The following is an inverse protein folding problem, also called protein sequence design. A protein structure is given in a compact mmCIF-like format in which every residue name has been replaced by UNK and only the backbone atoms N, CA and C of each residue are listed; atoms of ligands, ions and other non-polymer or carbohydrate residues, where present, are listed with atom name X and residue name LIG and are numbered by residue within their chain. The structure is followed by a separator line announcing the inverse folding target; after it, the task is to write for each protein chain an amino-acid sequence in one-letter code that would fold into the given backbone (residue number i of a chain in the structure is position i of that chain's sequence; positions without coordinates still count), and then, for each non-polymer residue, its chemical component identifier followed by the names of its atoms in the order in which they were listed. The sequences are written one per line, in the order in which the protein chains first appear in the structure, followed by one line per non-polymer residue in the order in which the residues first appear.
data_IF_664514698978
#
_entry.id   IF_664514698978
#
_cell.length_a   1.000
_cell.length_b   1.000
_cell.length_c   1.000
_cell.angle_alpha   90.00
_cell.angle_beta   90.00
_cell.angle_gamma   90.00
#
_symmetry.space_group_name_H-M   'P 1'
#
loop_
_entity.id
_entity.type
_entity.pdbx_description
1 polymer ?
#
# COMPACT_ATOMS: atom_id res chain seq x y z
N UNK A 1 -50.61 65.09 11.72
CA UNK A 1 -49.71 64.93 10.86
C UNK A 1 -48.55 64.04 10.90
N UNK A 2 -47.97 64.05 9.36
CA UNK A 2 -47.63 62.62 8.72
C UNK A 2 -46.14 62.08 9.71
N UNK A 3 -46.17 61.17 9.25
CA UNK A 3 -45.06 60.03 9.56
C UNK A 3 -44.75 58.31 10.64
N UNK A 4 -44.43 57.70 10.82
CA UNK A 4 -43.62 56.76 10.55
C UNK A 4 -42.50 56.90 11.85
N UNK A 5 -42.05 56.19 12.13
CA UNK A 5 -42.01 54.50 12.02
C UNK A 5 -41.35 54.25 13.20
N UNK A 6 -40.87 52.36 13.41
CA UNK A 6 -40.73 51.48 13.01
C UNK A 6 -40.54 49.88 13.96
N UNK A 7 -40.64 48.61 13.62
CA UNK A 7 -40.65 47.64 14.34
C UNK A 7 -40.87 47.78 15.51
N UNK A 8 -41.56 46.41 16.27
CA UNK A 8 -41.69 44.80 16.18
C UNK A 8 -40.67 44.26 17.01
N UNK A 9 -41.62 43.04 17.26
CA UNK A 9 -41.09 42.50 18.44
C UNK A 9 -39.63 42.30 19.74
N UNK A 10 -40.22 42.44 20.57
CA UNK A 10 -39.05 41.72 21.46
C UNK A 10 -40.33 40.66 22.21
N UNK A 11 -40.26 38.92 22.25
CA UNK A 11 -41.31 38.06 22.94
C UNK A 11 -39.75 36.87 23.38
N UNK A 12 -40.18 36.82 24.17
CA UNK A 12 -39.16 35.59 24.92
C UNK A 12 -39.31 34.19 24.22
N UNK A 13 -37.58 33.53 24.54
CA UNK A 13 -37.69 32.59 23.30
C UNK A 13 -36.92 31.01 24.58
N UNK A 14 -36.61 31.47 25.83
CA UNK A 14 -36.08 30.83 27.04
C UNK A 14 -37.03 29.29 27.33
N UNK A 15 -37.60 29.10 26.25
CA UNK A 15 -38.54 27.83 26.67
C UNK A 15 -38.77 27.27 25.58
N UNK A 16 -37.58 26.57 24.66
CA UNK A 16 -36.64 26.27 23.79
C UNK A 16 -36.18 24.84 24.26
N UNK A 17 -36.53 23.37 24.19
CA UNK A 17 -36.16 22.36 24.24
C UNK A 17 -34.65 22.28 22.87
N UNK A 18 -33.54 22.62 23.29
CA UNK A 18 -32.47 23.07 22.48
C UNK A 18 -31.75 21.34 21.92
N UNK A 19 -32.22 20.27 22.77
CA UNK A 19 -31.90 19.10 22.52
C UNK A 19 -32.61 18.66 21.05
N UNK A 20 -33.71 19.38 20.42
CA UNK A 20 -34.53 18.81 19.48
C UNK A 20 -34.62 19.65 18.18
N UNK A 21 -33.99 19.10 17.31
CA UNK A 21 -34.09 19.50 15.78
C UNK A 21 -35.47 19.60 15.29
N UNK A 22 -35.30 20.31 14.76
CA UNK A 22 -36.87 20.48 14.02
C UNK A 22 -37.29 19.75 12.70
N UNK A 23 -37.09 18.23 12.49
CA UNK A 23 -36.90 18.03 11.55
C UNK A 23 -36.00 17.16 10.65
N UNK A 24 -34.84 16.85 11.58
CA UNK A 24 -33.45 16.70 11.20
C UNK A 24 -33.15 15.36 11.94
N UNK A 25 -32.96 13.76 11.48
CA UNK A 25 -31.98 13.27 12.40
C UNK A 25 -30.84 13.94 12.60
N UNK A 26 -30.30 13.51 13.95
CA UNK A 26 -29.33 14.11 14.40
C UNK A 26 -28.01 13.42 14.05
N UNK A 27 -27.19 14.04 12.90
CA UNK A 27 -26.28 13.00 11.95
C UNK A 27 -25.03 11.77 13.08
N UNK A 28 -25.18 10.64 12.67
CA UNK A 28 -24.48 9.68 13.39
C UNK A 28 -22.61 9.88 12.65
N UNK A 29 -21.72 10.35 13.50
CA UNK A 29 -20.53 10.53 13.11
C UNK A 29 -19.42 9.08 13.89
N UNK A 30 -19.05 8.56 12.78
CA UNK A 30 -17.88 7.44 13.50
C UNK A 30 -16.98 8.01 14.39
N UNK A 31 -16.56 7.45 15.68
CA UNK A 31 -15.25 7.60 15.97
C UNK A 31 -13.94 7.46 15.30
N UNK A 32 -13.13 8.67 14.74
CA UNK A 32 -11.92 8.03 13.86
C UNK A 32 -10.94 8.94 14.63
N UNK A 33 -9.63 8.12 14.75
CA UNK A 33 -8.24 8.79 15.57
C UNK A 33 -8.10 10.49 15.27
N UNK A 34 -7.98 11.51 15.65
CA UNK A 34 -7.91 12.71 14.98
C UNK A 34 -8.84 13.54 14.61
N UNK A 35 -10.18 13.17 14.79
CA UNK A 35 -11.34 13.75 14.45
C UNK A 35 -11.24 14.55 15.61
N UNK A 36 -11.92 16.15 15.37
CA UNK A 36 -12.15 17.23 16.38
C UNK A 36 -13.43 17.18 16.70
N UNK A 37 -13.85 17.31 17.56
CA UNK A 37 -14.76 17.44 18.81
C UNK A 37 -14.96 18.26 19.61
N UNK A 38 -16.46 18.90 19.73
CA UNK A 38 -16.09 19.40 21.18
C UNK A 38 -17.64 18.91 22.24
N UNK A 39 -17.47 18.85 23.39
CA UNK A 39 -18.42 18.05 24.10
C UNK A 39 -19.91 19.33 24.70
N UNK A 40 -21.03 19.24 24.30
CA UNK A 40 -22.00 19.74 24.30
C UNK A 40 -22.42 20.21 25.24
N UNK A 41 -22.02 19.74 26.42
CA UNK A 41 -22.43 19.98 28.07
C UNK A 41 -21.20 20.43 28.55
N UNK A 42 -20.34 20.51 28.11
CA UNK A 42 -19.20 21.29 28.64
C UNK A 42 -18.14 22.23 28.28
N UNK A 43 -18.13 22.26 26.78
CA UNK A 43 -17.78 23.01 25.90
C UNK A 43 -15.78 22.68 25.61
N UNK A 44 -15.64 21.32 26.11
CA UNK A 44 -14.22 20.21 26.00
C UNK A 44 -14.22 20.09 24.41
N UNK A 45 -12.65 20.90 23.81
CA UNK A 45 -13.01 20.87 22.34
C UNK A 45 -11.65 19.93 22.50
N UNK A 46 -11.14 18.93 21.73
CA UNK A 46 -9.99 18.00 21.38
C UNK A 46 -10.04 17.23 20.89
N UNK A 47 -9.24 16.14 19.83
CA UNK A 47 -9.06 15.21 19.04
C UNK A 47 -9.33 14.25 19.63
N UNK A 48 -9.58 13.33 19.01
CA UNK A 48 -10.07 11.67 19.51
C UNK A 48 -9.08 10.89 19.46
N UNK A 49 -8.34 10.28 20.66
CA UNK A 49 -7.02 9.54 20.64
C UNK A 49 -7.40 8.18 20.96
N UNK A 50 -8.47 7.75 21.19
CA UNK A 50 -9.08 6.35 21.19
C UNK A 50 -10.84 6.15 21.94
N UNK A 51 -11.37 4.81 21.78
CA UNK A 51 -12.82 4.72 22.33
C UNK A 51 -12.79 3.25 22.82
N UNK A 52 -13.69 3.24 23.39
CA UNK A 52 -13.88 1.60 23.90
C UNK A 52 -15.53 1.42 23.77
N UNK A 53 -16.04 0.33 24.24
CA UNK A 53 -17.75 0.20 23.73
C UNK A 53 -18.79 1.16 24.14
N UNK A 54 -18.31 2.15 24.93
CA UNK A 54 -19.20 3.36 25.49
C UNK A 54 -19.00 4.65 25.23
N UNK A 55 -17.44 4.92 25.63
CA UNK A 55 -16.90 5.92 26.35
C UNK A 55 -15.81 6.38 24.46
N UNK A 56 -15.24 7.68 24.44
CA UNK A 56 -14.53 8.55 24.19
C UNK A 56 -13.19 8.52 24.48
N UNK A 57 -12.02 8.86 23.77
CA UNK A 57 -11.15 9.93 25.01
C UNK A 57 -10.43 11.12 24.27
N UNK A 58 -10.67 12.52 24.47
CA UNK A 58 -10.39 13.32 23.86
C UNK A 58 -9.15 14.05 24.23
N UNK A 59 -8.29 14.75 23.32
CA UNK A 59 -7.09 14.84 23.64
C UNK A 59 -6.92 16.96 23.65
N UNK A 60 -7.08 18.03 24.74
CA UNK A 60 -6.71 19.06 23.76
C UNK A 60 -5.18 19.42 23.19
N UNK A 61 -5.30 20.78 22.89
CA UNK A 61 -3.88 21.40 22.21
C UNK A 61 -3.05 21.58 23.51
N UNK A 62 -3.58 21.64 24.47
CA UNK A 62 -2.09 21.26 25.35
C UNK A 62 -1.70 19.91 26.22
N UNK A 63 -2.58 19.01 25.90
CA UNK A 63 -2.58 17.11 25.82
C UNK A 63 -3.11 16.96 27.06
N UNK A 64 -4.32 17.89 27.43
CA UNK A 64 -5.44 17.80 28.41
C UNK A 64 -6.22 16.47 28.01
N UNK A 65 -6.40 15.16 28.94
CA UNK A 65 -7.10 14.05 28.26
C UNK A 65 -8.47 14.18 29.42
N UNK A 66 -9.34 13.68 28.52
CA UNK A 66 -10.73 13.60 29.15
C UNK A 66 -11.35 12.59 28.40
N UNK A 67 -12.24 11.58 28.96
CA UNK A 67 -13.26 10.53 28.63
C UNK A 67 -14.80 11.12 28.47
N UNK A 68 -15.14 11.07 27.74
CA UNK A 68 -16.80 11.47 27.23
C UNK A 68 -17.64 10.27 27.09
N UNK A 69 -19.13 10.01 27.39
CA UNK A 69 -19.87 8.79 27.22
C UNK A 69 -20.50 9.28 25.58
N UNK A 70 -20.44 8.07 25.11
CA UNK A 70 -21.19 7.86 23.52
C UNK A 70 -22.42 7.91 23.57
N UNK A 71 -23.14 8.81 24.07
CA UNK A 71 -24.35 9.79 24.45
C UNK A 71 -25.09 10.10 23.44
N UNK A 72 -26.24 10.17 22.91
CA UNK A 72 -26.96 10.96 21.35
C UNK A 72 -26.76 12.04 21.44
N UNK A 73 -26.54 13.46 20.55
CA UNK A 73 -26.11 14.43 20.29
C UNK A 73 -25.41 15.54 21.46
N UNK A 74 -24.45 14.37 22.16
CA UNK A 74 -23.61 14.92 23.41
C UNK A 74 -22.40 15.71 22.47
N UNK A 75 -22.15 15.60 21.42
CA UNK A 75 -20.70 16.36 20.66
C UNK A 75 -21.53 17.54 19.41
N UNK A 76 -20.28 18.31 19.78
CA UNK A 76 -20.69 18.88 18.46
C UNK A 76 -19.30 18.52 16.77
N UNK A 77 -19.58 18.94 16.15
CA UNK A 77 -18.70 19.06 14.77
C UNK A 77 -19.10 20.35 13.92
N UNK A 78 -17.67 21.19 14.02
CA UNK A 78 -17.80 22.02 13.09
C UNK A 78 -19.33 23.53 14.23
N UNK A 79 -19.37 22.93 14.75
CA UNK A 79 -20.50 23.71 15.76
C UNK A 79 -21.84 23.18 15.72
N UNK A 80 -22.26 22.08 14.86
CA UNK A 80 -23.38 21.31 14.39
C UNK A 80 -23.08 19.88 15.31
N UNK A 81 -24.20 19.92 16.18
CA UNK A 81 -24.92 18.88 17.20
C UNK A 81 -24.33 17.53 15.94
N UNK A 82 -23.96 16.68 16.58
CA UNK A 82 -23.62 15.20 16.31
C UNK A 82 -23.93 14.07 17.52
N UNK A 83 -24.00 12.93 17.14
CA UNK A 83 -23.97 11.45 17.76
C UNK A 83 -22.75 10.90 17.23
N UNK A 84 -21.86 11.01 18.40
CA UNK A 84 -20.62 10.02 18.36
C UNK A 84 -21.13 8.38 18.26
N UNK A 85 -20.40 7.37 17.45
CA UNK A 85 -21.38 6.30 17.17
C UNK A 85 -19.90 5.33 17.43
N UNK A 86 -19.67 4.64 18.03
CA UNK A 86 -18.71 3.28 17.36
C UNK A 86 -18.82 3.05 15.98
N UNK A 87 -17.98 3.31 15.64
CA UNK A 87 -17.19 2.48 13.83
C UNK A 87 -17.93 1.37 13.75
N UNK A 88 -19.45 1.35 12.66
CA UNK A 88 -19.73 -0.03 11.85
C UNK A 88 -18.16 -0.74 11.09
N UNK A 89 -18.39 -1.94 11.68
CA UNK A 89 -17.51 -2.89 10.90
C UNK A 89 -17.69 -3.11 9.23
N UNK A 90 -18.00 -1.50 8.19
CA UNK A 90 -18.18 -1.60 7.09
C UNK A 90 -18.09 -0.81 6.53
N UNK A 91 -16.91 -0.13 6.99
CA UNK A 91 -16.58 1.18 5.64
C UNK A 91 -14.86 2.01 5.85
N UNK A 92 -14.19 0.50 6.36
CA UNK A 92 -12.85 0.61 6.17
C UNK A 92 -12.85 1.09 4.84
N UNK A 93 -12.02 2.50 4.68
CA UNK A 93 -11.69 2.55 2.93
C UNK A 93 -10.43 1.51 3.01
N UNK A 94 -10.50 0.63 1.49
CA UNK A 94 -10.03 -0.82 1.48
C UNK A 94 -8.61 -0.49 1.66
N UNK A 95 -7.81 -1.58 2.29
CA UNK A 95 -6.60 -1.23 3.29
C UNK A 95 -5.30 -1.97 1.73
N UNK A 96 -5.01 -0.80 1.13
CA UNK A 96 -4.30 -0.48 -0.43
C UNK A 96 -2.74 -1.03 0.09
N UNK A 97 -2.47 -2.77 -0.06
CA UNK A 97 -1.63 -3.17 0.12
C UNK A 97 -0.42 -2.21 -0.93
N UNK A 98 1.04 -2.63 0.00
CA UNK A 98 2.13 -2.33 -0.69
C UNK A 98 2.07 -1.79 -2.19
N UNK A 99 1.37 -2.98 -2.90
CA UNK A 99 1.68 -2.82 -4.58
C UNK A 99 0.15 -1.90 -5.01
N UNK A 100 -0.15 -1.68 -3.79
CA UNK A 100 -1.78 -0.27 -4.45
C UNK A 100 -3.00 -1.21 -4.38
N UNK A 101 -3.22 -2.52 -4.15
CA UNK A 101 -4.16 -3.57 -4.89
C UNK A 101 -5.00 -3.12 -3.66
N UNK A 102 -6.82 -3.59 -4.15
CA UNK A 102 -7.39 -3.21 -3.36
C UNK A 102 -7.71 -4.88 -2.62
N UNK A 103 -7.28 -4.94 -1.15
CA UNK A 103 -7.55 -6.03 -0.22
C UNK A 103 -9.05 -6.60 -0.88
N UNK A 104 -9.79 -7.80 -1.24
CA UNK A 104 -10.76 -8.27 -1.35
C UNK A 104 -10.97 -9.03 -0.43
N UNK A 105 -11.35 -8.58 0.58
CA UNK A 105 -12.37 -9.61 1.71
C UNK A 105 -13.74 -10.55 1.16
N UNK A 106 -13.29 -11.72 0.59
CA UNK A 106 -14.36 -12.49 0.13
C UNK A 106 -13.94 -13.62 -0.34
N UNK A 107 -12.63 -13.45 -1.34
CA UNK A 107 -12.61 -14.32 -2.00
C UNK A 107 -11.81 -16.03 -1.29
N UNK A 108 -13.20 -16.80 -1.81
CA UNK A 108 -13.22 -18.49 -1.50
C UNK A 108 -11.80 -18.52 -1.98
N UNK A 109 -11.28 -19.26 -1.03
CA UNK A 109 -9.55 -20.18 -1.27
C UNK A 109 -10.23 -20.28 -2.75
N UNK A 110 -9.74 -19.83 -4.02
CA UNK A 110 -9.27 -21.04 -5.70
C UNK A 110 -8.17 -21.92 -4.85
N UNK A 111 -8.22 -22.87 -5.76
CA UNK A 111 -7.45 -24.16 -5.41
C UNK A 111 -5.83 -23.84 -5.69
N UNK A 112 -5.09 -23.73 -4.40
CA UNK A 112 -3.93 -23.57 -4.80
C UNK A 112 -3.16 -22.95 -6.53
N UNK A 113 -2.66 -21.92 -6.75
CA UNK A 113 -2.34 -21.93 -8.05
C UNK A 113 -0.87 -22.62 -7.94
N UNK A 114 -0.24 -23.61 -8.47
CA UNK A 114 1.02 -24.29 -8.06
C UNK A 114 2.09 -23.65 -9.00
N UNK A 115 1.10 -22.04 -10.01
CA UNK A 115 2.46 -20.99 -10.05
C UNK A 115 3.32 -20.45 -9.36
N UNK A 116 4.29 -20.26 -9.86
CA UNK A 116 5.74 -19.49 -9.40
C UNK A 116 6.12 -18.21 -10.15
N UNK A 117 6.72 -17.49 -9.14
CA UNK A 117 7.93 -16.49 -9.81
C UNK A 117 9.39 -16.82 -9.41
N UNK A 118 10.15 -17.13 -10.26
CA UNK A 118 11.63 -16.98 -9.99
C UNK A 118 11.94 -15.59 -10.43
N UNK A 119 13.03 -14.89 -9.47
CA UNK A 119 14.06 -13.81 -9.57
C UNK A 119 14.99 -14.34 -9.36
N UNK A 120 16.18 -13.44 -9.77
CA UNK A 120 17.74 -13.83 -10.12
C UNK A 120 18.90 -13.41 -8.89
N UNK A 121 17.93 -12.86 -8.24
CA UNK A 121 18.77 -11.99 -6.69
C UNK A 121 17.45 -12.49 -5.78
N UNK A 122 18.52 -13.01 -4.15
CA UNK A 122 17.94 -12.48 -2.94
C UNK A 122 17.25 -11.02 -2.74
N UNK A 123 18.03 -9.89 -3.28
CA UNK A 123 17.43 -8.20 -3.14
C UNK A 123 16.03 -8.48 -3.72
N UNK A 124 15.83 -9.02 -5.24
CA UNK A 124 14.92 -9.40 -5.69
C UNK A 124 14.01 -9.65 -5.07
N UNK A 125 13.98 -10.92 -4.47
CA UNK A 125 13.12 -11.59 -4.07
C UNK A 125 12.77 -10.86 -2.42
N UNK A 126 13.43 -10.38 -1.46
CA UNK A 126 13.09 -9.69 -0.37
C UNK A 126 12.53 -7.90 -0.85
N UNK A 127 12.48 -7.53 -2.51
CA UNK A 127 11.74 -6.42 -2.88
C UNK A 127 10.26 -6.64 -2.94
N UNK A 128 10.28 -7.80 -4.23
CA UNK A 128 8.90 -8.72 -4.22
C UNK A 128 8.11 -8.63 -3.21
N UNK A 129 8.45 -9.34 -2.43
CA UNK A 129 8.27 -10.03 -1.02
C UNK A 129 7.58 -8.95 -0.19
N UNK A 130 8.48 -7.51 -0.06
CA UNK A 130 7.99 -6.11 0.25
C UNK A 130 6.58 -5.48 -0.30
N UNK A 131 6.82 -5.53 -1.36
CA UNK A 131 6.00 -4.70 -2.87
C UNK A 131 4.46 -5.46 -2.67
N UNK A 132 4.98 -6.96 -3.11
CA UNK A 132 3.26 -7.67 -3.60
C UNK A 132 3.27 -8.84 -3.17
N UNK A 133 4.22 -9.40 -1.75
CA UNK A 133 4.35 -10.52 -1.13
C UNK A 133 2.95 -11.01 -0.53
N UNK A 134 2.26 -9.42 0.00
CA UNK A 134 0.61 -9.20 0.47
C UNK A 134 0.11 -10.36 -0.63
N UNK A 135 -0.20 -9.61 -2.35
CA UNK A 135 -1.31 -9.79 -2.82
C UNK A 135 -0.61 -10.98 -3.48
N UNK A 136 0.86 -11.69 -4.29
CA UNK A 136 0.95 -13.28 -4.48
C UNK A 136 0.66 -13.73 -3.69
N UNK A 137 0.93 -13.98 -2.03
CA UNK A 137 -0.32 -14.86 -0.98
C UNK A 137 -1.89 -15.05 -1.36
N UNK A 138 -1.87 -13.84 -1.61
CA UNK A 138 -3.95 -13.86 -1.81
C UNK A 138 -4.03 -14.51 -3.25
N UNK A 139 -3.54 -14.95 -4.31
CA UNK A 139 -3.16 -15.54 -5.21
C UNK A 139 -3.09 -16.97 -5.40
N UNK A 140 -1.93 -17.08 -4.18
CA UNK A 140 -1.67 -18.92 -4.22
C UNK A 140 -0.02 -18.39 -4.88
N UNK A 141 0.49 -17.45 -5.28
CA UNK A 141 1.56 -17.71 -5.82
C UNK A 141 3.18 -17.57 -5.27
N UNK A 142 3.81 -18.44 -5.57
CA UNK A 142 5.03 -18.23 -4.43
C UNK A 142 6.32 -17.85 -5.64
N UNK A 143 7.17 -16.92 -4.72
CA UNK A 143 8.69 -16.25 -4.98
C UNK A 143 9.68 -17.18 -4.61
N UNK A 144 10.39 -17.62 -5.32
CA UNK A 144 11.51 -18.27 -5.30
C UNK A 144 12.96 -17.47 -5.97
N UNK A 145 13.91 -17.57 -5.38
CA UNK A 145 15.23 -17.12 -6.43
C UNK A 145 15.87 -18.15 -6.93
N UNK A 146 16.84 -18.12 -8.23
CA UNK A 146 17.53 -18.42 -9.05
C UNK A 146 18.91 -17.84 -8.56
N UNK A 147 20.21 -18.98 -8.29
CA UNK A 147 21.75 -18.27 -8.36
C UNK A 147 22.00 -17.96 -9.76
N UNK A 148 21.20 -17.26 -10.02
CA UNK A 148 21.22 -16.80 -11.68
C UNK A 148 20.94 -17.33 -12.77
N UNK A 149 20.83 -16.97 -13.78
CA UNK A 149 19.63 -17.71 -15.17
C UNK A 149 19.98 -19.11 -15.85
N UNK A 150 21.46 -19.12 -15.31
CA UNK A 150 22.06 -20.70 -16.21
C UNK A 150 21.37 -21.63 -15.36
N UNK A 151 20.73 -22.01 -14.37
CA UNK A 151 19.74 -22.82 -13.36
C UNK A 151 18.04 -23.05 -14.03
N UNK A 152 18.05 -21.93 -15.01
CA UNK A 152 16.54 -21.80 -15.35
C UNK A 152 16.08 -22.89 -16.47
N UNK A 153 17.15 -23.35 -17.20
CA UNK A 153 16.53 -24.84 -17.51
C UNK A 153 16.06 -25.72 -16.75
N UNK A 154 17.14 -26.29 -15.87
CA UNK A 154 17.13 -27.46 -14.64
C UNK A 154 15.71 -26.66 -13.63
N UNK A 155 15.44 -25.56 -13.68
CA UNK A 155 13.65 -25.37 -12.79
C UNK A 155 12.36 -25.18 -13.50
N UNK A 156 13.23 -24.80 -15.13
CA UNK A 156 12.10 -25.26 -16.04
C UNK A 156 11.68 -26.53 -16.13
N UNK A 157 12.65 -27.52 -15.76
CA UNK A 157 12.52 -29.32 -16.24
C UNK A 157 11.62 -29.83 -14.51
N UNK A 158 12.05 -29.13 -13.35
CA UNK A 158 11.83 -29.65 -12.14
C UNK A 158 10.12 -29.41 -12.07
N UNK A 159 10.08 -28.20 -11.94
CA UNK A 159 8.54 -27.46 -12.32
C UNK A 159 7.78 -28.00 -12.80
N UNK A 160 7.99 -28.23 -14.14
CA UNK A 160 6.90 -28.95 -15.01
C UNK A 160 5.82 -27.89 -15.64
N UNK A 161 6.23 -26.44 -16.21
CA UNK A 161 5.03 -25.73 -16.29
C UNK A 161 3.79 -25.94 -17.02
N UNK A 162 2.45 -25.71 -16.66
CA UNK A 162 1.26 -26.42 -17.40
C UNK A 162 0.03 -24.92 -17.49
N UNK A 163 -1.09 -25.71 -18.03
CA UNK A 163 -1.97 -24.51 -18.14
C UNK A 163 -2.81 -24.10 -16.82
N UNK A 164 -2.63 -24.82 -15.76
CA UNK A 164 -3.11 -24.75 -14.56
C UNK A 164 -1.80 -24.27 -13.21
N UNK A 165 -0.31 -23.98 -13.82
CA UNK A 165 0.75 -23.63 -13.04
C UNK A 165 1.84 -23.73 -14.27
N UNK A 166 2.02 -21.89 -14.12
CA UNK A 166 2.57 -20.84 -14.68
C UNK A 166 3.70 -20.89 -13.76
N UNK A 167 5.35 -20.46 -14.79
CA UNK A 167 6.40 -20.05 -14.03
C UNK A 167 6.76 -18.93 -14.63
N UNK A 168 6.46 -17.57 -14.05
CA UNK A 168 6.68 -16.30 -14.15
C UNK A 168 8.44 -16.26 -13.86
N UNK A 169 9.70 -15.54 -14.53
CA UNK A 169 10.68 -15.45 -14.54
C UNK A 169 11.00 -13.75 -14.25
N UNK A 170 11.44 -13.42 -13.44
CA UNK A 170 12.58 -11.69 -13.36
C UNK A 170 13.73 -12.17 -13.44
N UNK A 171 14.73 -11.50 -14.54
CA UNK A 171 15.67 -11.47 -14.46
C UNK A 171 16.36 -9.91 -14.75
N UNK A 172 17.85 -10.54 -14.58
CA UNK A 172 18.65 -8.36 -14.50
C UNK A 172 19.04 -8.97 -16.00
N UNK A 173 18.88 -6.89 -16.57
CA UNK A 173 19.64 -6.90 -17.58
C UNK A 173 19.34 -7.90 -18.80
N UNK A 174 18.04 -8.02 -19.22
CA UNK A 174 18.24 -9.05 -20.30
C UNK A 174 17.90 -8.23 -21.39
N UNK A 175 19.39 -8.21 -21.78
CA UNK A 175 19.69 -7.60 -23.50
C UNK A 175 19.39 -8.94 -24.59
N UNK A 176 18.88 -8.25 -25.88
CA UNK A 176 18.72 -9.33 -27.23
C UNK A 176 20.36 -9.79 -27.32
N UNK A 177 20.24 -11.08 -27.64
CA UNK A 177 21.60 -11.61 -28.16
C UNK A 177 22.41 -11.92 -26.98
N UNK A 178 22.26 -11.33 -25.82
CA UNK A 178 23.34 -11.67 -24.68
C UNK A 178 23.13 -13.58 -24.46
N UNK A 179 24.11 -13.91 -23.33
CA UNK A 179 24.04 -15.27 -22.68
C UNK A 179 22.48 -15.94 -22.54
N UNK A 180 22.02 -14.56 -21.80
CA UNK A 180 20.92 -14.82 -21.09
C UNK A 180 19.84 -14.82 -21.77
N UNK A 181 19.63 -14.07 -22.76
CA UNK A 181 18.54 -13.85 -23.50
C UNK A 181 18.25 -15.50 -24.56
N UNK A 182 19.78 -16.42 -24.42
CA UNK A 182 19.60 -17.53 -25.68
C UNK A 182 18.75 -18.31 -24.62
N UNK A 183 19.33 -18.17 -23.13
CA UNK A 183 19.08 -19.38 -22.04
C UNK A 183 17.53 -18.71 -21.69
N UNK A 184 16.73 -17.78 -21.88
CA UNK A 184 15.10 -17.42 -21.53
C UNK A 184 14.70 -17.46 -23.19
N UNK A 185 15.51 -18.00 -24.38
CA UNK A 185 14.87 -18.33 -25.66
C UNK A 185 14.34 -20.31 -25.51
N UNK A 186 15.40 -20.31 -24.85
CA UNK A 186 15.61 -22.42 -24.81
C UNK A 186 14.51 -23.22 -23.66
N UNK A 187 13.46 -21.83 -23.34
CA UNK A 187 12.84 -22.46 -22.08
C UNK A 187 11.26 -22.10 -23.05
N UNK A 188 11.22 -21.34 -23.71
CA UNK A 188 9.81 -20.57 -23.93
C UNK A 188 9.16 -21.49 -24.25
N UNK A 189 7.67 -21.48 -23.61
CA UNK A 189 6.38 -21.81 -24.09
C UNK A 189 5.19 -21.28 -23.45
N UNK A 190 4.17 -21.47 -23.66
CA UNK A 190 2.72 -20.90 -23.64
C UNK A 190 2.29 -20.47 -22.04
N UNK A 191 3.00 -21.80 -21.36
CA UNK A 191 3.81 -21.54 -19.63
C UNK A 191 4.64 -21.20 -19.33
N UNK A 192 5.76 -20.79 -19.75
CA UNK A 192 6.80 -20.00 -18.97
C UNK A 192 6.94 -19.02 -19.72
N UNK A 193 6.73 -17.71 -18.97
CA UNK A 193 7.10 -16.20 -19.04
C UNK A 193 8.70 -15.62 -18.49
N UNK A 194 9.54 -15.62 -19.41
CA UNK A 194 10.82 -14.84 -18.90
C UNK A 194 10.89 -13.13 -19.24
N UNK A 195 10.73 -12.24 -18.48
CA UNK A 195 11.23 -11.07 -18.56
C UNK A 195 12.17 -10.48 -17.82
N UNK A 196 13.27 -8.90 -18.36
CA UNK A 196 13.91 -8.59 -17.70
C UNK A 196 13.59 -7.11 -17.34
N UNK A 197 14.27 -6.56 -16.37
CA UNK A 197 14.67 -5.21 -16.42
C UNK A 197 15.47 -4.22 -16.50
N UNK A 198 15.54 -3.17 -16.99
CA UNK A 198 16.47 -2.25 -17.67
C UNK A 198 17.40 -1.80 -16.74
N UNK A 199 17.92 -2.38 -15.53
CA UNK A 199 18.43 -1.82 -14.47
C UNK A 199 20.25 -3.00 -14.26
N UNK A 200 20.82 -2.12 -14.17
CA UNK A 200 22.06 -3.46 -14.14
C UNK A 200 21.71 -4.39 -12.88
N UNK A 201 21.28 -3.66 -11.89
CA UNK A 201 20.46 -4.57 -10.04
C UNK A 201 19.83 -3.55 -10.18
N UNK A 202 19.02 -4.57 -8.84
CA UNK A 202 17.86 -4.37 -8.24
C UNK A 202 17.89 -3.14 -7.58
N UNK A 203 18.87 -2.59 -6.92
CA UNK A 203 18.85 -1.85 -6.09
C UNK A 203 18.40 -0.34 -6.68
N UNK A 204 18.66 -0.17 -8.41
CA UNK A 204 18.93 1.09 -8.96
C UNK A 204 16.89 1.32 -9.06
N UNK A 205 16.14 0.03 -8.87
CA UNK A 205 14.93 0.12 -9.34
C UNK A 205 14.00 1.37 -8.23
N UNK A 206 14.82 1.06 -6.89
CA UNK A 206 14.02 2.12 -6.33
C UNK A 206 14.38 3.61 -6.90
N UNK A 207 13.52 4.40 -6.48
CA UNK A 207 13.46 5.76 -6.36
C UNK A 207 14.21 6.94 -6.04
N UNK A 208 15.66 7.60 -6.49
CA UNK A 208 16.67 8.35 -5.99
C UNK A 208 16.18 9.27 -4.70
N UNK A 209 14.44 9.98 -5.16
CA UNK A 209 14.22 10.58 -4.00
C UNK A 209 13.74 9.86 -3.09
N UNK A 210 13.81 8.64 -2.54
CA UNK A 210 12.75 8.14 -1.82
C UNK A 210 14.45 7.72 -0.95
N UNK A 211 15.71 7.01 -1.50
CA UNK A 211 17.11 7.88 -0.94
C UNK A 211 17.60 8.65 0.02
N UNK A 212 17.11 9.78 -0.84
CA UNK A 212 17.84 11.31 -0.50
C UNK A 212 18.77 11.97 -1.38
N UNK A 213 19.18 11.23 -2.99
CA UNK A 213 19.96 10.92 -3.74
C UNK A 213 19.76 11.68 -4.70
N UNK A 214 20.19 12.83 -5.55
CA UNK A 214 20.14 13.50 -7.15
C UNK A 214 19.69 12.07 -7.90
N UNK A 215 20.50 11.14 -7.93
CA UNK A 215 20.38 10.61 -8.87
C UNK A 215 21.11 9.03 -8.03
N UNK A 216 20.91 7.65 -8.81
CA UNK A 216 22.20 6.65 -8.93
C UNK A 216 23.45 6.75 -9.61
N UNK A 217 24.51 7.00 -9.29
CA UNK A 217 25.99 6.57 -9.76
C UNK A 217 25.61 6.22 -10.47
N UNK A 218 26.58 6.74 -12.13
CA UNK A 218 27.40 5.61 -12.67
C UNK A 218 28.49 5.01 -12.57
N UNK A 219 28.39 3.91 -12.49
CA UNK A 219 29.72 2.56 -12.38
C UNK A 219 30.25 2.44 -13.27
N UNK A 220 31.76 2.57 -13.60
CA UNK A 220 32.60 1.86 -14.58
C UNK A 220 32.49 0.57 -14.88
N UNK A 221 32.70 0.17 -16.10
CA UNK A 221 32.36 -0.99 -16.76
C UNK A 221 33.62 -1.77 -15.83
N UNK A 222 33.67 -3.29 -15.39
CA UNK A 222 34.68 -3.68 -14.68
C UNK A 222 35.21 -3.07 -13.56
N UNK A 223 34.07 -2.56 -12.50
CA UNK A 223 33.78 -2.27 -11.31
C UNK A 223 32.67 -3.45 -11.08
N UNK A 224 32.92 -4.04 -9.60
CA UNK A 224 31.50 -4.40 -9.11
C UNK A 224 30.47 -2.93 -8.66
N UNK A 225 29.32 -3.36 -9.29
CA UNK A 225 28.57 -2.70 -9.33
C UNK A 225 28.34 -1.78 -8.03
N UNK A 226 27.79 -2.95 -6.99
CA UNK A 226 27.29 -2.38 -5.74
C UNK A 226 28.23 -1.36 -5.00
N UNK A 227 29.66 -2.02 -4.82
CA UNK A 227 31.06 -0.90 -4.47
C UNK A 227 31.08 -0.08 -5.32
N UNK A 228 30.86 -0.12 -6.20
CA UNK A 228 31.20 1.29 -7.23
C UNK A 228 29.74 2.15 -6.53
N UNK A 229 28.51 1.92 -6.69
CA UNK A 229 27.63 2.54 -6.04
C UNK A 229 27.78 3.36 -4.91
N UNK A 230 28.19 2.16 -3.64
CA UNK A 230 28.51 2.68 -2.41
C UNK A 230 29.54 3.76 -2.08
N UNK A 231 30.53 3.55 -2.87
CA UNK A 231 31.83 4.43 -3.04
C UNK A 231 31.21 5.76 -3.55
N UNK A 232 30.34 5.59 -4.53
CA UNK A 232 29.91 7.39 -5.24
C UNK A 232 29.30 8.15 -4.15
N UNK A 233 28.39 7.70 -3.75
CA UNK A 233 27.73 7.85 -2.65
C UNK A 233 27.89 8.54 -1.51
N UNK A 234 29.41 7.60 -1.20
CA UNK A 234 29.84 7.85 0.62
C UNK A 234 29.67 6.96 1.71
N UNK A 235 29.24 5.99 1.02
CA UNK A 235 28.16 4.97 1.68
C UNK A 235 29.59 4.13 2.15
N UNK A 236 29.84 4.06 3.54
CA UNK A 236 31.21 3.00 4.12
C UNK A 236 30.76 1.94 4.97
N UNK A 237 29.57 1.56 4.48
CA UNK A 237 28.46 0.26 4.80
C UNK A 237 28.93 -0.83 3.99
N UNK A 238 28.73 -2.08 4.49
CA UNK A 238 29.12 -3.26 3.68
C UNK A 238 27.39 -3.57 2.55
N UNK A 239 27.06 -4.40 1.16
CA UNK A 239 26.38 -4.18 0.22
C UNK A 239 24.77 -4.49 1.21
N UNK A 240 25.01 -5.90 1.63
CA UNK A 240 24.07 -6.67 2.77
C UNK A 240 23.58 -5.42 3.85
N UNK A 241 24.36 -3.71 4.04
CA UNK A 241 23.91 -3.40 5.50
C UNK A 241 23.06 -1.97 4.39
N UNK A 242 23.41 -1.74 3.11
CA UNK A 242 23.02 -0.85 2.35
C UNK A 242 21.42 -1.37 1.83
N UNK A 243 21.84 -2.54 1.18
CA UNK A 243 20.40 -3.31 0.53
C UNK A 243 19.72 -2.74 1.77
N UNK A 244 19.86 -3.30 3.54
CA UNK A 244 18.69 -3.23 4.36
C UNK A 244 18.18 -2.02 4.43
N UNK A 245 18.86 -0.99 4.47
CA UNK A 245 19.18 0.28 4.56
C UNK A 245 18.03 1.19 3.37
N UNK A 246 18.60 0.65 2.07
CA UNK A 246 17.86 0.75 0.59
C UNK A 246 15.85 0.07 0.92
N UNK A 247 15.87 -0.98 1.20
CA UNK A 247 14.47 -1.58 1.59
C UNK A 247 14.45 -1.26 1.87
N UNK A 248 14.55 -0.97 3.84
CA UNK A 248 13.77 -0.51 4.19
C UNK A 248 13.58 1.30 4.23
N UNK A 249 13.84 1.88 3.28
CA UNK A 249 13.41 3.14 2.72
C UNK A 249 12.30 2.83 2.00
N UNK A 250 11.80 2.17 0.95
CA UNK A 250 10.61 1.23 0.12
C UNK A 250 9.33 1.09 1.00
N UNK A 251 7.90 1.57 0.67
CA UNK A 251 7.09 1.26 1.11
C UNK A 251 5.97 0.93 0.67
N UNK A 252 6.14 2.06 -0.46
CA UNK A 252 4.86 1.25 -1.92
C UNK A 252 5.63 1.20 -3.45
N UNK A 253 4.63 0.49 -4.43
CA UNK A 253 4.71 0.47 -5.42
C UNK A 253 5.53 1.75 -6.21
N UNK A 254 5.07 2.96 -5.49
CA UNK A 254 5.16 4.13 -6.04
C UNK A 254 6.72 4.85 -5.18
N UNK A 255 7.32 4.79 -4.65
CA UNK A 255 8.50 4.52 -4.48
C UNK A 255 9.90 3.87 -5.65
N UNK A 256 8.90 3.02 -6.20
CA UNK A 256 9.85 2.45 -7.72
C UNK A 256 9.30 3.15 -8.60
N UNK A 257 10.55 2.50 -9.61
CA UNK A 257 10.87 3.24 -11.52
C UNK A 257 10.01 2.42 -12.03
N UNK A 258 8.65 2.40 -12.74
CA UNK A 258 7.88 1.97 -13.87
C UNK A 258 8.41 1.14 -14.44
N UNK A 259 9.71 1.34 -14.69
CA UNK A 259 9.94 -0.05 -15.59
C UNK A 259 10.32 -1.71 -14.53
N UNK A 260 10.46 -1.26 -13.83
CA UNK A 260 10.19 -2.47 -12.73
C UNK A 260 8.80 -2.91 -12.68
N UNK A 261 8.08 -2.29 -12.03
CA UNK A 261 6.89 -1.94 -12.14
C UNK A 261 5.63 -2.58 -12.78
N UNK A 262 6.02 -2.78 -14.57
CA UNK A 262 5.47 -3.09 -15.63
C UNK A 262 5.73 -4.37 -15.68
N UNK A 263 7.05 -4.65 -15.26
CA UNK A 263 7.72 -5.68 -15.80
C UNK A 263 7.19 -7.23 -14.57
N UNK A 264 7.05 -6.70 -13.23
CA UNK A 264 6.42 -7.44 -11.99
C UNK A 264 4.81 -7.52 -12.24
N UNK A 265 4.21 -6.49 -12.73
CA UNK A 265 2.78 -6.70 -12.96
C UNK A 265 2.53 -7.92 -13.77
N UNK A 266 2.92 -7.44 -15.38
CA UNK A 266 3.25 -8.50 -16.17
C UNK A 266 3.43 -10.04 -16.18
N UNK A 267 4.41 -10.05 -15.03
CA UNK A 267 4.56 -11.58 -14.65
C UNK A 267 2.96 -11.95 -13.67
N UNK A 268 3.08 -10.88 -12.68
CA UNK A 268 1.42 -11.37 -11.51
C UNK A 268 0.15 -11.70 -12.60
N UNK A 269 0.26 -10.82 -13.69
CA UNK A 269 -1.00 -11.09 -14.48
C UNK A 269 -0.68 -12.89 -15.40
N UNK A 270 0.14 -13.11 -16.06
CA UNK A 270 0.51 -14.19 -16.50
C UNK A 270 0.99 -15.74 -15.87
N UNK A 271 1.25 -15.68 -14.57
CA UNK A 271 1.03 -16.59 -13.89
C UNK A 271 -0.39 -16.48 -12.95
N UNK A 272 -1.01 -15.66 -12.89
CA UNK A 272 -2.60 -15.66 -11.97
C UNK A 272 -3.72 -15.50 -13.12
N UNK A 273 -3.33 -14.89 -14.34
CA UNK A 273 -5.08 -14.95 -15.44
C UNK A 273 -4.55 -16.57 -15.78
N UNK A 274 -5.52 -17.21 -15.59
CA UNK A 274 -5.65 -18.61 -16.55
C UNK A 274 -6.04 -17.91 -18.00
N UNK A 275 -5.72 -18.71 -19.29
CA UNK A 275 -5.80 -18.61 -20.43
C UNK A 275 -7.24 -18.50 -20.50
N UNK A 276 -7.75 -17.99 -21.56
CA UNK A 276 -9.06 -17.88 -22.23
C UNK A 276 -9.44 -19.03 -22.55
N UNK A 277 -10.05 -19.87 -22.71
CA UNK A 277 -10.96 -21.02 -23.12
C UNK A 277 -11.16 -20.49 -24.97
N UNK A 278 -10.73 -20.30 -25.64
CA UNK A 278 -11.71 -20.10 -26.97
C UNK A 278 -11.46 -21.49 -27.23
N UNK A 279 -13.31 -21.51 -27.69
CA UNK A 279 -14.10 -22.80 -27.79
C UNK A 279 -14.98 -22.59 -29.38
#
# INVERSE_FOLDING_TARGET
MRKNTSKRYAADVLAGDWRRPRKGQIPEVPVENGLVVESADDGFCGAVIGWDKGTVTLEDRKGQRRVFALEPAAFLLDGAPVTLVRPTEGERRPARSASGSVAVEGLRSRVAKESRIYVEGVHDAELVEQIWGHDLRVEGVVVEYMEGIDHLPEIVEEFGPGPQRRLGVLVDHLVPGSKESRIAESVSSPHVLVVGHPFVDVWQAVRPSVLGIDAWPEVARGVPWKEGVLRALGWSEEPGTAWRRILGSVRTYADLEPELLGRVEELIDFVTVPPTSDS
#
